data_IF_202430802854
#
_entry.id   IF_202430802854
#
_cell.length_a   1.000
_cell.length_b   1.000
_cell.length_c   1.000
_cell.angle_alpha   90.00
_cell.angle_beta   90.00
_cell.angle_gamma   90.00
#
_symmetry.space_group_name_H-M   'P 1'
#
loop_
_entity.id
_entity.type
_entity.pdbx_description
1 polymer ?
#
# COMPACT_ATOMS: atom_id res chain seq x y z
N UNK A 1 -30.92 33.82 -25.25
CA UNK A 1 -29.72 33.88 -26.62
C UNK A 1 -29.65 31.95 -27.12
N UNK A 2 -30.36 31.94 -28.14
CA UNK A 2 -30.62 30.00 -29.12
C UNK A 2 -28.87 30.33 -29.51
N UNK A 3 -28.25 29.44 -28.85
CA UNK A 3 -26.63 29.65 -29.37
C UNK A 3 -27.04 28.52 -30.64
N UNK A 4 -26.50 29.72 -31.99
CA UNK A 4 -26.28 28.95 -33.29
C UNK A 4 -25.83 27.75 -33.25
N UNK A 5 -26.04 26.55 -33.04
CA UNK A 5 -25.72 24.84 -33.39
C UNK A 5 -25.34 24.49 -34.80
N UNK A 6 -25.85 25.47 -35.39
CA UNK A 6 -25.78 24.98 -37.00
C UNK A 6 -24.27 25.51 -37.38
N UNK A 7 -23.75 26.46 -36.60
CA UNK A 7 -22.39 26.58 -37.17
C UNK A 7 -21.19 25.56 -36.85
N UNK A 8 -21.68 25.08 -35.71
CA UNK A 8 -20.79 24.08 -34.93
C UNK A 8 -20.81 22.31 -36.29
N UNK A 9 -22.13 22.50 -36.03
CA UNK A 9 -22.73 21.05 -37.09
C UNK A 9 -21.92 21.44 -38.63
N UNK A 10 -21.76 22.57 -39.07
CA UNK A 10 -21.36 23.27 -40.48
C UNK A 10 -19.21 22.71 -40.53
N UNK A 11 -18.92 23.02 -38.51
CA UNK A 11 -17.43 22.76 -38.97
C UNK A 11 -17.01 21.49 -38.22
N UNK A 12 -17.95 20.60 -37.86
CA UNK A 12 -17.36 19.07 -37.80
C UNK A 12 -17.83 18.09 -39.36
N UNK A 13 -18.63 18.90 -40.00
CA UNK A 13 -18.64 18.19 -41.17
C UNK A 13 -17.43 18.58 -41.79
N UNK A 14 -17.46 20.11 -42.19
CA UNK A 14 -15.70 20.45 -42.81
C UNK A 14 -14.48 19.50 -42.38
N UNK A 15 -14.37 19.50 -40.91
CA UNK A 15 -13.53 18.89 -40.63
C UNK A 15 -13.79 17.21 -40.43
N UNK A 16 -14.72 16.69 -40.71
CA UNK A 16 -15.04 15.05 -41.09
C UNK A 16 -14.49 15.03 -42.75
N UNK A 17 -14.79 16.18 -43.82
CA UNK A 17 -14.50 15.89 -44.76
C UNK A 17 -13.34 16.50 -45.28
N UNK A 18 -12.06 17.41 -44.70
CA UNK A 18 -10.65 17.61 -44.42
C UNK A 18 -10.14 16.76 -44.11
N UNK A 19 -10.89 15.64 -42.69
CA UNK A 19 -10.07 14.45 -42.70
C UNK A 19 -9.84 13.32 -43.66
N UNK A 20 -11.53 13.27 -44.38
CA UNK A 20 -11.68 11.96 -45.58
C UNK A 20 -10.75 12.44 -46.38
N UNK A 21 -10.60 13.53 -47.05
CA UNK A 21 -9.63 14.27 -48.04
C UNK A 21 -8.04 13.52 -47.55
N UNK A 22 -7.89 14.32 -46.52
CA UNK A 22 -6.05 14.17 -45.68
C UNK A 22 -6.23 12.12 -45.74
N UNK A 23 -6.97 11.50 -45.51
CA UNK A 23 -7.00 10.13 -45.65
C UNK A 23 -7.05 9.85 -47.08
N UNK A 24 -7.75 9.72 -47.74
CA UNK A 24 -7.26 9.81 -49.59
C UNK A 24 -6.00 9.82 -49.72
N UNK A 25 -5.41 10.95 -49.23
CA UNK A 25 -4.09 11.66 -50.08
C UNK A 25 -3.03 11.18 -49.08
N UNK A 26 -3.35 10.66 -48.08
CA UNK A 26 -1.91 10.79 -47.14
C UNK A 26 -1.92 9.04 -47.20
N UNK A 27 -3.10 8.12 -47.07
CA UNK A 27 -3.47 6.53 -47.09
C UNK A 27 -2.21 5.95 -48.18
N UNK A 28 -2.75 6.04 -49.34
CA UNK A 28 -1.79 5.60 -50.30
C UNK A 28 -0.30 5.98 -50.58
N UNK A 29 0.43 6.64 -49.66
CA UNK A 29 1.47 7.76 -49.79
C UNK A 29 1.99 6.45 -48.29
N UNK A 30 1.38 6.40 -47.29
CA UNK A 30 1.62 6.00 -46.20
C UNK A 30 1.68 4.00 -46.83
N UNK A 31 0.81 3.64 -47.50
CA UNK A 31 1.00 2.38 -47.97
C UNK A 31 1.84 2.17 -49.20
N UNK A 32 2.30 2.80 -49.39
CA UNK A 32 3.71 2.34 -50.77
C UNK A 32 4.60 2.61 -49.85
N UNK A 33 4.95 3.31 -48.28
CA UNK A 33 6.22 3.74 -48.30
C UNK A 33 6.38 2.91 -46.66
N UNK A 34 5.07 2.93 -46.23
CA UNK A 34 5.50 2.19 -44.60
C UNK A 34 4.54 0.88 -44.38
N UNK A 35 3.04 0.49 -45.24
CA UNK A 35 2.67 -0.90 -45.21
C UNK A 35 3.35 -1.92 -45.32
N UNK A 36 3.25 -2.67 -43.89
CA UNK A 36 3.85 -4.29 -43.51
C UNK A 36 3.16 -5.22 -44.55
N UNK A 37 4.22 -5.85 -45.89
CA UNK A 37 4.13 -6.64 -46.66
C UNK A 37 3.72 -8.02 -46.47
N UNK A 38 2.77 -8.57 -45.36
CA UNK A 38 2.79 -9.46 -45.02
C UNK A 38 1.69 -9.61 -43.44
N UNK A 39 0.35 -9.63 -43.23
CA UNK A 39 -0.25 -9.61 -42.16
C UNK A 39 0.12 -11.21 -41.37
N UNK A 40 0.88 -11.00 -40.26
CA UNK A 40 0.30 -12.19 -39.77
C UNK A 40 0.17 -11.80 -38.49
N UNK A 41 -0.73 -13.14 -38.03
CA UNK A 41 -1.95 -13.00 -37.02
C UNK A 41 -1.12 -12.33 -35.56
N UNK A 42 -1.37 -11.54 -34.71
CA UNK A 42 -1.52 -11.61 -33.22
C UNK A 42 -0.09 -11.57 -32.82
N UNK A 43 0.62 -10.45 -32.30
CA UNK A 43 1.83 -10.39 -31.83
C UNK A 43 2.82 -8.97 -31.74
N UNK A 44 1.38 -7.64 -31.82
CA UNK A 44 2.91 -6.76 -32.14
C UNK A 44 3.66 -6.63 -30.71
N UNK A 45 4.53 -6.20 -30.81
CA UNK A 45 5.81 -5.74 -29.89
C UNK A 45 4.97 -4.42 -29.31
N UNK A 46 5.30 -4.09 -27.88
CA UNK A 46 4.68 -3.01 -27.11
C UNK A 46 5.25 -2.06 -27.99
N UNK A 47 6.43 -1.66 -28.80
CA UNK A 47 6.84 -0.59 -29.75
C UNK A 47 5.80 -0.45 -30.94
N UNK A 48 5.51 -1.71 -31.56
CA UNK A 48 4.91 -2.09 -33.13
C UNK A 48 3.45 -1.23 -32.39
N UNK A 49 2.90 -1.28 -31.63
CA UNK A 49 1.56 -1.20 -30.85
C UNK A 49 2.01 0.97 -31.03
N UNK A 50 2.79 1.04 -30.27
CA UNK A 50 3.51 2.41 -29.82
C UNK A 50 3.45 3.07 -31.05
N UNK A 51 3.98 2.23 -32.15
CA UNK A 51 4.32 3.24 -33.76
C UNK A 51 2.55 3.22 -34.72
N UNK A 52 1.94 2.29 -34.38
CA UNK A 52 0.76 2.19 -34.90
C UNK A 52 -0.84 2.59 -34.87
N UNK A 53 -0.49 3.20 -33.19
CA UNK A 53 -1.36 4.00 -32.60
C UNK A 53 -0.95 5.76 -32.27
N UNK A 54 0.49 5.86 -32.77
CA UNK A 54 0.96 7.16 -32.15
C UNK A 54 0.44 8.71 -32.12
N UNK A 55 -0.63 8.97 -32.63
CA UNK A 55 -1.57 9.83 -32.65
C UNK A 55 -2.90 10.01 -31.68
N UNK A 56 -3.08 8.40 -31.22
CA UNK A 56 -3.86 7.89 -30.37
C UNK A 56 -3.73 7.17 -28.81
N UNK A 57 -2.67 7.27 -29.07
CA UNK A 57 -2.18 6.77 -27.61
C UNK A 57 -3.44 6.42 -26.50
N UNK A 58 -3.43 8.15 -26.11
CA UNK A 58 -3.60 8.58 -24.63
C UNK A 58 -5.23 8.64 -24.81
N UNK A 59 -6.02 8.24 -25.94
CA UNK A 59 -7.63 8.05 -26.47
C UNK A 59 -7.44 6.56 -26.19
N UNK A 60 -6.47 5.45 -26.71
CA UNK A 60 -6.52 4.30 -26.50
C UNK A 60 -6.29 3.78 -25.01
N UNK A 61 -5.34 4.42 -24.69
CA UNK A 61 -5.19 4.07 -22.98
C UNK A 61 -6.18 4.64 -21.88
N UNK A 62 -7.17 5.61 -22.49
CA UNK A 62 -8.52 6.34 -21.81
C UNK A 62 -9.85 4.79 -22.19
N UNK A 63 -10.08 4.48 -23.00
CA UNK A 63 -10.47 3.11 -23.40
C UNK A 63 -10.38 1.87 -22.58
N UNK A 64 -8.77 1.61 -22.87
CA UNK A 64 -7.98 0.32 -21.88
C UNK A 64 -8.57 0.08 -20.47
N UNK A 65 -8.36 1.87 -19.92
CA UNK A 65 -8.50 2.67 -18.75
C UNK A 65 -10.07 2.01 -17.85
N UNK A 66 -10.92 2.36 -18.95
CA UNK A 66 -12.53 2.55 -18.94
C UNK A 66 -12.91 1.15 -18.57
N UNK A 67 -12.32 0.01 -19.67
CA UNK A 67 -12.03 -1.08 -20.10
C UNK A 67 -11.68 -1.77 -18.32
N UNK A 68 -11.00 -2.01 -17.80
CA UNK A 68 -9.82 -2.06 -16.66
C UNK A 68 -11.14 -2.06 -15.76
N UNK A 69 -11.36 -0.83 -15.23
CA UNK A 69 -12.47 -0.49 -14.36
C UNK A 69 -13.58 -1.32 -14.58
N UNK A 70 -14.27 -1.87 -15.55
CA UNK A 70 -15.16 -2.71 -16.18
C UNK A 70 -15.06 -4.36 -15.49
N UNK A 71 -13.82 -4.23 -15.51
CA UNK A 71 -12.96 -5.47 -15.01
C UNK A 71 -13.37 -5.83 -13.81
N UNK A 72 -12.59 -4.80 -13.16
CA UNK A 72 -12.61 -4.39 -11.70
C UNK A 72 -14.01 -4.92 -10.89
N UNK A 73 -14.72 -4.38 -11.79
CA UNK A 73 -16.34 -4.48 -11.49
C UNK A 73 -17.11 -5.31 -11.20
N UNK A 74 -16.27 -6.23 -11.87
CA UNK A 74 -17.04 -7.65 -12.42
C UNK A 74 -16.47 -9.07 -11.52
N UNK A 75 -15.21 -8.53 -10.74
CA UNK A 75 -14.34 -9.44 -10.26
C UNK A 75 -12.96 -9.91 -10.71
N UNK A 76 -13.00 -9.82 -11.93
CA UNK A 76 -11.88 -10.46 -13.15
C UNK A 76 -10.83 -9.75 -12.93
N UNK A 77 -9.66 -10.05 -11.75
CA UNK A 77 -8.89 -9.11 -11.48
C UNK A 77 -7.53 -9.50 -11.79
N UNK A 78 -7.88 -10.98 -12.90
CA UNK A 78 -6.67 -11.10 -13.71
C UNK A 78 -6.61 -10.34 -15.02
N UNK A 79 -7.81 -10.09 -15.16
CA UNK A 79 -7.93 -9.44 -16.61
C UNK A 79 -7.58 -7.60 -16.35
N UNK A 80 -8.00 -7.71 -15.21
CA UNK A 80 -7.52 -5.71 -15.00
C UNK A 80 -5.68 -5.89 -14.85
N UNK A 81 -4.86 -6.63 -14.40
CA UNK A 81 -3.56 -6.39 -14.81
C UNK A 81 -2.76 -6.13 -16.17
N UNK A 82 -3.32 -7.13 -16.93
CA UNK A 82 -3.07 -6.93 -18.46
C UNK A 82 -3.24 -5.46 -18.77
N UNK A 83 -4.45 -5.08 -18.54
CA UNK A 83 -4.93 -3.86 -18.95
C UNK A 83 -4.50 -2.75 -18.33
N UNK A 84 -3.74 -2.70 -17.11
CA UNK A 84 -3.23 -1.66 -16.38
C UNK A 84 -1.64 -1.59 -17.08
N UNK A 85 -1.55 -2.53 -17.21
CA UNK A 85 0.01 -2.61 -17.76
C UNK A 85 -0.21 -1.83 -19.20
N UNK A 86 -1.08 -2.72 -20.25
CA UNK A 86 -1.13 -1.85 -21.70
C UNK A 86 -1.75 -0.56 -21.49
N UNK A 87 -2.24 -0.15 -20.22
CA UNK A 87 -2.06 1.55 -20.41
C UNK A 87 -0.98 2.59 -20.00
N UNK A 88 -0.16 2.01 -19.27
CA UNK A 88 0.96 2.57 -18.88
C UNK A 88 1.87 2.14 -19.76
N UNK A 89 2.00 1.31 -20.64
CA UNK A 89 2.96 1.40 -21.65
C UNK A 89 2.25 2.58 -22.75
N UNK A 90 1.04 2.36 -23.13
CA UNK A 90 0.80 3.89 -24.05
C UNK A 90 0.72 5.19 -23.68
N UNK A 91 0.35 5.26 -22.13
CA UNK A 91 0.52 6.76 -21.43
C UNK A 91 0.75 6.36 -20.19
N UNK A 92 2.62 6.52 -20.28
CA UNK A 92 3.28 6.88 -18.92
C UNK A 92 3.67 7.72 -17.83
N UNK A 93 2.54 8.32 -18.52
CA UNK A 93 2.64 9.43 -17.38
C UNK A 93 1.12 9.41 -16.73
N UNK A 94 0.71 8.61 -16.70
CA UNK A 94 -0.80 8.38 -16.15
C UNK A 94 -0.69 8.12 -14.62
N UNK A 95 -1.11 9.08 -14.19
CA UNK A 95 -0.77 8.85 -12.70
C UNK A 95 -1.44 8.06 -12.03
N UNK A 96 -2.83 8.31 -12.78
CA UNK A 96 -3.93 7.76 -11.65
C UNK A 96 -4.06 6.30 -11.87
N UNK A 97 -3.36 5.93 -12.87
CA UNK A 97 -3.50 4.28 -13.30
C UNK A 97 -2.72 3.80 -12.52
N UNK A 98 -1.62 4.39 -12.62
CA UNK A 98 -0.24 3.95 -11.15
C UNK A 98 -0.63 3.78 -9.98
N UNK A 99 -1.24 5.04 -9.12
CA UNK A 99 -1.61 5.14 -8.13
C UNK A 99 -2.89 4.04 -7.95
N UNK A 100 -4.07 4.46 -8.98
CA UNK A 100 -5.47 3.14 -8.54
C UNK A 100 -4.91 1.71 -8.98
N UNK A 101 -4.25 1.57 -9.76
CA UNK A 101 -3.35 0.11 -10.13
C UNK A 101 -2.54 -0.75 -8.82
N UNK A 102 -1.85 -0.04 -8.56
CA UNK A 102 -1.24 -0.23 -6.91
C UNK A 102 -1.99 -0.47 -5.96
N UNK A 103 -2.93 0.67 -5.92
CA UNK A 103 -4.18 0.08 -4.82
C UNK A 103 -4.91 -1.13 -4.65
N UNK A 104 -5.27 -1.64 -6.16
CA UNK A 104 -5.71 -3.00 -6.35
C UNK A 104 -5.03 -3.80 -6.21
N UNK A 105 -3.99 -3.68 -6.43
CA UNK A 105 -2.89 -5.15 -6.42
C UNK A 105 -2.96 -5.15 -5.10
N UNK A 106 -2.42 -4.14 -3.91
CA UNK A 106 -2.29 -4.16 -3.00
C UNK A 106 -3.76 -4.78 -1.22
N UNK A 107 -4.92 -3.99 -2.22
CA UNK A 107 -6.79 -4.07 -1.26
C UNK A 107 -7.28 -4.94 -1.99
N UNK A 108 -7.02 -5.01 -3.34
CA UNK A 108 -8.45 -5.35 -3.68
C UNK A 108 -8.62 -6.73 -4.32
N UNK A 109 -7.76 -7.33 -4.35
CA UNK A 109 -7.42 -8.66 -5.15
C UNK A 109 -7.33 -9.80 -4.03
N UNK A 110 -8.73 -10.11 -3.80
CA UNK A 110 -8.67 -10.65 -2.27
C UNK A 110 -9.51 -12.13 -2.06
N UNK A 111 -9.51 -12.87 -1.32
CA UNK A 111 -10.23 -13.92 -0.90
C UNK A 111 -11.62 -14.26 -1.22
N UNK A 112 -12.51 -15.27 -0.73
CA UNK A 112 -13.92 -15.29 -0.57
C UNK A 112 -13.93 -14.14 0.57
N UNK A 113 -13.13 -14.41 1.84
CA UNK A 113 -13.35 -13.66 2.63
C UNK A 113 -13.18 -12.08 3.05
N UNK A 114 -12.58 -11.27 1.97
CA UNK A 114 -12.13 -9.98 1.41
C UNK A 114 -10.87 -10.00 2.18
N UNK A 115 -9.79 -11.33 2.33
CA UNK A 115 -8.79 -11.04 2.53
C UNK A 115 -7.21 -10.36 1.76
N UNK A 116 -6.68 -9.39 1.46
CA UNK A 116 -6.19 -9.10 0.11
C UNK A 116 -4.97 -10.05 0.21
N UNK A 117 -4.71 -10.67 -0.89
CA UNK A 117 -3.09 -11.56 -1.66
C UNK A 117 -1.98 -10.57 -1.06
N UNK A 118 -1.29 -11.22 -0.23
CA UNK A 118 -0.27 -10.16 0.27
C UNK A 118 1.05 -10.50 -0.72
N UNK A 119 0.63 -11.33 -1.90
CA UNK A 119 1.63 -11.73 -2.52
C UNK A 119 1.83 -10.52 -4.07
N UNK A 120 0.83 -10.19 -4.23
CA UNK A 120 0.78 -9.00 -5.20
C UNK A 120 1.46 -7.88 -4.75
N UNK A 121 2.09 -7.34 -3.04
CA UNK A 121 2.07 -6.08 -2.64
C UNK A 121 3.35 -6.00 -3.40
N UNK A 122 4.34 -6.84 -3.65
CA UNK A 122 5.71 -6.85 -4.55
C UNK A 122 5.65 -6.11 -6.06
N UNK A 123 4.48 -6.54 -6.34
CA UNK A 123 3.99 -6.23 -7.72
C UNK A 123 3.35 -4.49 -7.57
N UNK A 124 2.84 -4.58 -6.64
CA UNK A 124 2.19 -2.91 -6.44
C UNK A 124 3.58 -1.58 -6.17
N UNK A 125 4.68 -2.17 -5.35
CA UNK A 125 5.56 -1.56 -5.36
C UNK A 125 6.47 -1.43 -6.39
N UNK A 126 6.75 -2.31 -6.79
CA UNK A 126 7.63 -2.19 -8.44
C UNK A 126 7.09 -1.36 -9.61
N UNK A 127 5.41 -1.43 -9.68
CA UNK A 127 4.58 -0.95 -10.40
C UNK A 127 4.16 0.45 -10.19
N UNK A 128 4.70 1.59 -8.71
CA UNK A 128 4.94 2.62 -8.20
C UNK A 128 5.86 2.66 -8.56
N UNK A 129 6.94 2.12 -7.90
CA UNK A 129 8.44 2.57 -8.45
C UNK A 129 8.98 2.89 -10.16
N UNK A 130 8.38 2.08 -11.05
CA UNK A 130 7.91 2.39 -12.30
C UNK A 130 7.31 3.56 -12.78
N UNK A 131 5.94 3.86 -11.91
CA UNK A 131 5.25 5.41 -12.00
C UNK A 131 5.71 6.97 -11.46
N UNK A 132 6.87 6.30 -10.81
CA UNK A 132 7.71 7.36 -10.34
C UNK A 132 9.13 7.88 -11.01
N UNK A 133 9.60 6.83 -11.67
CA UNK A 133 10.76 6.82 -12.51
C UNK A 133 10.02 7.63 -13.74
N UNK A 134 8.41 7.59 -14.74
CA UNK A 134 7.89 7.99 -15.27
C UNK A 134 7.25 9.33 -15.23
N UNK A 135 7.21 10.36 -13.56
CA UNK A 135 6.47 10.45 -12.83
C UNK A 135 7.20 11.15 -11.90
N UNK A 136 8.44 11.72 -11.84
CA UNK A 136 9.49 12.20 -10.75
C UNK A 136 9.02 13.55 -9.93
N UNK A 137 8.48 14.35 -11.03
CA UNK A 137 8.12 15.51 -10.62
C UNK A 137 6.85 16.03 -10.05
N UNK A 138 5.92 14.59 -9.29
CA UNK A 138 4.97 14.72 -9.13
C UNK A 138 4.94 13.75 -7.21
N UNK A 139 4.55 14.58 -6.28
CA UNK A 139 4.50 14.05 -5.41
C UNK A 139 3.32 12.93 -4.88
N UNK A 140 2.75 12.63 -5.87
CA UNK A 140 1.29 11.47 -5.34
C UNK A 140 1.93 10.02 -5.43
N UNK A 141 2.87 9.90 -6.09
CA UNK A 141 3.59 8.72 -6.96
C UNK A 141 4.33 8.33 -5.47
N UNK A 142 5.36 9.30 -4.82
CA UNK A 142 6.04 9.02 -3.67
C UNK A 142 5.13 8.87 -2.28
N UNK A 143 3.69 9.46 -2.23
CA UNK A 143 2.83 9.52 -0.98
C UNK A 143 2.11 8.38 -1.27
N UNK A 144 1.20 7.64 -2.64
CA UNK A 144 1.14 6.17 -2.79
C UNK A 144 1.79 5.56 -2.01
N UNK A 145 3.25 5.31 -2.27
CA UNK A 145 4.30 4.75 -2.07
C UNK A 145 4.13 4.19 -0.76
N UNK A 146 4.52 5.50 0.04
CA UNK A 146 4.61 5.85 1.41
C UNK A 146 3.24 5.65 2.12
N UNK A 147 1.93 5.40 1.41
CA UNK A 147 1.06 5.15 2.20
C UNK A 147 0.64 3.83 2.18
N UNK A 148 1.15 3.18 1.09
CA UNK A 148 1.25 1.34 0.75
C UNK A 148 2.23 1.00 2.21
N UNK A 149 3.37 1.20 2.58
CA UNK A 149 3.92 0.82 3.70
C UNK A 149 3.41 1.38 4.49
N UNK A 150 2.84 2.32 4.81
CA UNK A 150 2.16 2.80 6.37
C UNK A 150 0.85 2.30 6.50
N UNK A 151 -0.21 1.88 5.68
CA UNK A 151 -1.41 1.67 5.94
C UNK A 151 -1.49 0.03 5.41
N UNK A 152 -0.91 -0.35 4.31
CA UNK A 152 -1.45 -1.66 4.02
C UNK A 152 -0.16 -2.84 4.58
N UNK A 153 1.22 -2.19 4.30
CA UNK A 153 2.10 -3.26 4.72
C UNK A 153 2.06 -3.10 6.54
N UNK A 154 1.93 -1.99 6.77
CA UNK A 154 1.75 -1.64 8.39
C UNK A 154 3.36 -1.30 8.72
N UNK A 155 3.94 -1.08 8.17
CA UNK A 155 5.75 -0.26 7.88
C UNK A 155 6.08 1.21 8.21
N UNK A 156 5.63 2.01 9.67
CA UNK A 156 6.08 3.31 9.05
C UNK A 156 7.35 3.75 8.67
N UNK A 157 8.38 2.56 9.37
CA UNK A 157 9.89 2.90 9.22
C UNK A 157 9.95 2.95 8.21
N UNK A 158 9.60 2.25 6.85
CA UNK A 158 10.07 2.27 5.65
C UNK A 158 9.06 3.16 5.08
N UNK A 159 7.67 3.80 5.30
CA UNK A 159 6.80 4.78 4.73
C UNK A 159 7.51 6.11 5.16
N UNK A 160 8.26 6.76 6.13
CA UNK A 160 8.99 7.77 6.01
C UNK A 160 9.60 8.56 5.19
N UNK A 161 11.02 7.73 4.94
CA UNK A 161 11.52 8.51 3.43
C UNK A 161 10.44 8.65 2.41
N UNK A 162 9.69 8.02 2.15
CA UNK A 162 8.79 8.23 0.55
C UNK A 162 7.88 9.14 1.14
N UNK A 163 7.29 9.47 2.06
CA UNK A 163 6.62 10.54 2.30
C UNK A 163 7.24 11.89 2.87
N UNK A 164 8.80 11.80 3.55
CA UNK A 164 9.90 13.08 3.33
C UNK A 164 9.53 13.27 2.02
N UNK A 165 10.15 12.66 0.74
CA UNK A 165 10.36 13.10 -0.41
C UNK A 165 9.16 13.98 -1.30
N UNK A 166 7.78 13.11 -0.76
CA UNK A 166 6.31 13.66 -1.01
C UNK A 166 6.30 15.23 -0.53
N UNK A 167 6.45 15.19 0.86
CA UNK A 167 6.53 16.73 1.69
C UNK A 167 7.41 17.20 1.30
N UNK A 168 8.28 17.42 -0.34
CA UNK A 168 9.16 18.74 -0.60
C UNK A 168 8.78 19.39 -1.82
N UNK A 169 7.39 18.86 -2.40
CA UNK A 169 6.87 19.04 -3.08
C UNK A 169 5.53 20.42 -3.04
N UNK A 170 6.09 21.71 -3.79
CA UNK A 170 5.02 22.54 -3.02
C UNK A 170 3.81 22.61 -3.00
N UNK A 171 3.11 21.66 -4.09
CA UNK A 171 2.12 21.66 -4.80
C UNK A 171 1.04 20.54 -3.87
N UNK A 172 1.76 19.85 -3.27
CA UNK A 172 1.22 19.00 -2.20
C UNK A 172 -0.37 19.12 -1.37
N UNK A 173 -1.65 18.33 -1.75
CA UNK A 173 -2.39 18.64 -0.92
C UNK A 173 -2.05 19.03 0.64
N UNK A 174 -2.56 20.24 1.26
CA UNK A 174 -1.85 20.08 2.28
C UNK A 174 -2.30 19.33 4.01
N UNK A 175 -3.65 18.71 3.41
CA UNK A 175 -3.77 17.96 4.59
C UNK A 175 -2.99 16.43 4.54
N UNK A 176 -2.71 15.81 2.99
CA UNK A 176 -1.70 14.94 3.00
C UNK A 176 -0.63 15.06 3.64
N UNK A 177 0.02 16.37 3.85
CA UNK A 177 1.38 16.29 4.21
C UNK A 177 1.58 15.78 6.45
N UNK A 178 -0.23 16.25 6.71
CA UNK A 178 -0.30 15.56 7.86
C UNK A 178 0.68 13.69 8.00
N UNK A 179 0.23 13.32 7.01
CA UNK A 179 0.69 11.63 7.07
C UNK A 179 2.15 11.09 7.62
N UNK A 180 3.08 12.31 7.07
CA UNK A 180 4.39 12.33 7.50
C UNK A 180 4.30 12.40 8.93
N UNK A 181 4.08 13.32 9.95
CA UNK A 181 3.86 13.40 11.35
C UNK A 181 3.13 11.92 11.92
N UNK A 182 2.01 11.42 11.39
CA UNK A 182 2.16 9.84 11.98
C UNK A 182 2.44 9.04 11.74
N UNK A 183 3.17 8.79 10.53
CA UNK A 183 4.35 8.06 9.87
C UNK A 183 5.95 7.84 11.32
N UNK A 184 6.20 9.13 10.95
CA UNK A 184 7.50 9.68 12.08
C UNK A 184 7.23 8.91 13.46
N UNK A 185 5.89 9.76 14.19
CA UNK A 185 5.16 9.16 15.86
C UNK A 185 5.32 7.47 15.35
N UNK A 186 4.67 6.98 14.48
CA UNK A 186 4.01 5.42 14.84
C UNK A 186 5.66 4.74 14.09
N UNK A 187 6.50 5.65 13.43
CA UNK A 187 8.07 4.43 13.04
C UNK A 187 8.80 5.09 14.86
N UNK A 188 8.32 5.79 16.06
CA UNK A 188 9.23 6.24 16.99
C UNK A 188 9.64 7.23 16.91
N UNK A 189 9.98 7.96 15.96
CA UNK A 189 10.64 9.14 15.64
C UNK A 189 10.04 10.38 16.32
N UNK A 190 9.38 10.29 17.23
CA UNK A 190 8.77 10.93 17.84
C UNK A 190 9.16 12.68 17.94
N UNK A 191 10.09 12.86 18.19
CA UNK A 191 10.93 14.78 17.89
C UNK A 191 11.06 14.99 16.82
N UNK A 192 10.75 14.04 15.61
CA UNK A 192 10.52 14.18 14.66
C UNK A 192 9.08 14.67 13.69
N UNK A 193 8.49 13.82 14.85
CA UNK A 193 7.18 14.05 14.55
C UNK A 193 6.56 15.37 15.31
N UNK A 194 7.09 15.74 15.95
CA UNK A 194 6.95 17.33 17.08
C UNK A 194 6.93 18.40 16.12
N UNK A 195 8.47 17.88 15.60
CA UNK A 195 8.72 19.15 14.75
C UNK A 195 8.34 19.39 13.19
N UNK A 196 7.95 18.61 12.33
CA UNK A 196 6.78 18.47 11.45
C UNK A 196 5.44 19.07 11.93
N UNK A 197 4.67 18.55 12.94
CA UNK A 197 3.77 19.16 13.51
C UNK A 197 3.72 20.58 13.82
N UNK A 198 5.00 21.00 14.53
CA UNK A 198 5.05 22.50 14.70
C UNK A 198 5.26 23.29 13.58
N UNK A 199 6.34 22.94 12.58
CA UNK A 199 6.00 23.61 10.99
C UNK A 199 4.79 23.40 10.57
N UNK A 200 4.29 22.29 10.15
CA UNK A 200 2.98 22.63 9.69
C UNK A 200 1.83 23.57 10.47
N UNK A 201 2.03 23.67 11.77
CA UNK A 201 1.45 24.62 12.79
C UNK A 201 1.68 26.29 12.55
N UNK A 202 2.61 26.25 12.56
CA UNK A 202 3.28 27.88 12.31
C UNK A 202 3.37 28.44 10.60
N UNK A 203 2.80 27.23 9.60
CA UNK A 203 2.36 27.49 8.44
C UNK A 203 0.80 28.13 8.50
N UNK A 204 -0.31 27.06 9.29
CA UNK A 204 -1.58 27.38 9.05
C UNK A 204 -1.56 28.35 9.31
N UNK A 205 -0.95 29.12 10.61
CA UNK A 205 -1.11 30.57 11.71
C UNK A 205 -0.92 31.44 10.89
N UNK A 206 -0.14 31.71 9.54
CA UNK A 206 -0.21 32.38 8.91
C UNK A 206 -1.29 32.84 7.61
N UNK A 207 -2.25 31.77 7.51
CA UNK A 207 -3.54 31.99 6.92
C UNK A 207 -4.59 31.71 7.95
N UNK A 208 -4.55 31.27 8.74
CA UNK A 208 -5.87 31.34 9.88
C UNK A 208 -6.89 32.12 9.86
N UNK A 209 -8.03 31.62 9.54
CA UNK A 209 -9.23 33.09 9.42
C UNK A 209 -9.68 33.70 8.33
N UNK A 210 -8.82 32.87 7.43
CA UNK A 210 -9.09 33.43 5.59
C UNK A 210 -10.06 32.96 5.46
N UNK A 211 -10.92 31.30 5.19
CA UNK A 211 -11.89 30.64 5.36
C UNK A 211 -11.41 29.39 5.85
N UNK A 212 -12.88 28.61 5.89
CA UNK A 212 -13.07 27.68 6.75
C UNK A 212 -11.93 26.69 6.65
N UNK A 213 -11.30 26.54 5.12
CA UNK A 213 -10.37 25.11 5.00
C UNK A 213 -9.15 25.44 5.98
N UNK A 214 -8.62 27.35 6.14
CA UNK A 214 -7.50 27.50 6.50
C UNK A 214 -8.05 27.12 8.17
N UNK A 215 -8.62 28.13 8.47
CA UNK A 215 -9.07 27.64 10.26
C UNK A 215 -9.08 26.25 10.32
N UNK A 216 -9.90 25.01 9.58
CA UNK A 216 -9.83 23.59 9.62
C UNK A 216 -8.40 23.02 9.88
N UNK A 217 -7.73 23.62 9.02
CA UNK A 217 -6.03 22.96 8.93
C UNK A 217 -5.75 23.46 10.02
N UNK A 218 -5.57 24.60 11.10
CA UNK A 218 -5.11 25.13 11.66
C UNK A 218 -5.75 24.50 13.22
N UNK A 219 -7.16 24.33 13.34
CA UNK A 219 -7.62 23.75 14.75
C UNK A 219 -6.83 22.09 14.37
N UNK A 220 -6.77 21.19 13.32
CA UNK A 220 -6.68 20.16 13.14
C UNK A 220 -4.68 19.53 13.52
N UNK A 221 -3.94 20.60 13.33
CA UNK A 221 -2.60 20.78 13.28
C UNK A 221 -2.61 21.00 14.65
N UNK A 222 -3.08 22.24 15.30
CA UNK A 222 -3.05 22.46 16.57
C UNK A 222 -3.44 21.25 17.46
N UNK A 223 -4.38 20.49 17.72
CA UNK A 223 -4.47 19.37 18.21
C UNK A 223 -4.01 18.09 17.77
N UNK A 224 -3.61 18.03 16.91
CA UNK A 224 -2.47 16.79 16.51
C UNK A 224 -0.80 17.06 17.10
N UNK A 225 -0.58 18.59 17.27
CA UNK A 225 0.68 19.09 17.85
C UNK A 225 0.27 19.06 19.56
N UNK A 226 -0.71 19.22 19.85
CA UNK A 226 -0.72 19.16 21.43
C UNK A 226 -0.78 18.05 21.73
N UNK A 227 -1.55 16.48 21.31
CA UNK A 227 -2.24 15.28 21.90
C UNK A 227 -0.66 14.78 21.76
N UNK A 228 0.19 15.12 20.62
CA UNK A 228 1.58 14.49 20.32
C UNK A 228 2.02 14.86 21.21
N UNK A 229 2.51 16.12 21.98
CA UNK A 229 3.39 16.72 23.18
C UNK A 229 2.92 16.02 24.53
N UNK A 230 1.96 15.93 24.45
CA UNK A 230 1.33 15.24 25.35
C UNK A 230 1.26 13.77 25.94
N UNK A 231 1.37 13.07 25.00
CA UNK A 231 1.70 11.75 25.23
C UNK A 231 2.71 11.58 25.37
N UNK A 232 3.91 12.35 24.97
CA UNK A 232 5.80 12.32 25.09
C UNK A 232 5.94 12.84 26.45
N UNK A 233 5.31 13.88 27.04
CA UNK A 233 5.21 14.14 28.29
C UNK A 233 4.79 13.47 29.33
N UNK A 234 3.49 12.48 28.77
CA UNK A 234 3.04 11.64 30.18
C UNK A 234 4.29 10.63 29.89
N UNK A 235 4.84 10.04 28.57
CA UNK A 235 5.35 9.01 28.93
C UNK A 235 7.20 9.05 29.32
N UNK A 236 7.65 10.28 28.98
CA UNK A 236 9.13 10.13 28.97
C UNK A 236 9.44 12.02 29.11
N UNK A 237 8.04 12.43 29.48
CA UNK A 237 8.89 14.04 30.15
C UNK A 237 9.49 13.66 31.57
N UNK A 238 10.30 14.46 32.22
CA UNK A 238 10.68 14.89 33.57
C UNK A 238 9.93 14.05 35.01
N UNK A 239 8.47 13.94 34.49
CA UNK A 239 7.65 13.30 35.87
C UNK A 239 6.91 12.57 35.09
N UNK A 240 7.43 11.36 35.15
CA UNK A 240 6.48 10.59 33.69
C UNK A 240 5.13 9.80 34.82
N UNK A 241 3.59 10.32 33.74
CA UNK A 241 2.55 9.51 34.40
C UNK A 241 2.61 8.50 34.10
N UNK A 242 3.72 7.07 34.54
CA UNK A 242 3.95 5.65 34.37
C UNK A 242 3.25 4.62 34.57
N UNK A 243 1.88 4.69 34.38
CA UNK A 243 1.23 3.76 35.34
C UNK A 243 2.17 2.12 34.97
N UNK A 244 2.37 1.51 35.56
CA UNK A 244 3.11 0.19 35.96
C UNK A 244 2.51 -0.35 34.39
N UNK A 245 3.61 -1.04 33.99
CA UNK A 245 3.65 -2.28 32.69
C UNK A 245 1.78 -3.15 32.99
N UNK A 246 1.59 -2.91 31.20
CA UNK A 246 0.29 -3.67 31.66
C UNK A 246 1.12 -5.41 31.12
N UNK A 247 0.93 -6.57 31.98
CA UNK A 247 0.60 -7.99 32.01
C UNK A 247 0.02 -8.30 30.72
N UNK A 248 0.05 -8.63 29.53
CA UNK A 248 -0.39 -9.04 28.72
C UNK A 248 -1.25 -10.60 28.33
N UNK A 249 -0.04 -11.38 29.06
CA UNK A 249 -0.57 -12.75 29.26
C UNK A 249 -1.18 -13.13 28.10
N UNK A 250 -0.04 -12.99 26.60
CA UNK A 250 -0.61 -12.87 25.62
C UNK A 250 -0.15 -14.69 25.58
N UNK A 251 -1.26 -15.48 24.53
CA UNK A 251 -1.31 -16.74 24.30
C UNK A 251 -1.73 -16.64 22.90
N UNK A 252 -1.59 -17.54 22.17
CA UNK A 252 -2.46 -18.16 21.16
C UNK A 252 -2.27 -19.71 20.55
N UNK A 253 -3.34 -19.95 20.63
CA UNK A 253 -3.14 -21.29 19.89
C UNK A 253 -4.14 -21.62 18.04
N UNK A 254 -3.43 -22.75 17.80
CA UNK A 254 -4.52 -23.05 16.05
C UNK A 254 -4.71 -24.27 16.04
N UNK A 255 -5.90 -24.78 15.73
CA UNK A 255 -6.75 -26.12 15.35
C UNK A 255 -6.98 -26.34 13.61
N UNK A 256 -6.46 -27.46 13.54
CA UNK A 256 -6.76 -27.52 12.00
C UNK A 256 -8.08 -28.42 12.19
N UNK A 257 -9.20 -27.43 12.06
CA UNK A 257 -10.93 -28.06 12.39
C UNK A 257 -11.35 -28.81 10.62
N UNK A 258 -10.96 -28.58 9.92
CA UNK A 258 -11.14 -29.11 8.40
C UNK A 258 -9.59 -28.74 7.38
N UNK A 259 -9.71 -29.63 6.00
CA UNK A 259 -8.90 -29.22 5.29
C UNK A 259 -8.61 -27.89 4.90
N UNK A 260 -7.55 -27.35 5.38
CA UNK A 260 -7.35 -26.01 4.92
C UNK A 260 -8.05 -24.63 5.98
N UNK A 261 -9.26 -25.35 6.86
CA UNK A 261 -9.30 -24.41 7.64
C UNK A 261 -8.94 -24.91 9.33
N UNK A 262 -8.48 -23.32 9.65
CA UNK A 262 -8.21 -23.58 11.19
C UNK A 262 -8.73 -22.19 11.88
N UNK A 263 -9.02 -22.87 12.66
CA UNK A 263 -9.39 -22.55 14.48
C UNK A 263 -8.29 -21.63 15.03
N UNK A 264 -8.01 -20.64 15.14
CA UNK A 264 -7.35 -19.68 15.99
C UNK A 264 -7.75 -19.12 16.93
N UNK A 265 -7.38 -19.32 18.33
CA UNK A 265 -7.68 -18.55 19.03
C UNK A 265 -6.50 -17.86 19.71
N UNK A 266 -7.01 -16.94 21.10
CA UNK A 266 -5.88 -17.09 22.01
C UNK A 266 -6.37 -15.47 23.10
N UNK A 267 -5.23 -15.62 24.23
CA UNK A 267 -5.65 -14.42 24.69
C UNK A 267 -4.47 -12.88 24.47
N UNK A 268 -5.50 -11.68 24.90
CA UNK A 268 -4.32 -10.54 24.96
C UNK A 268 -5.51 -9.97 26.14
N UNK A 269 -4.12 -9.71 27.57
CA UNK A 269 -4.73 -9.13 28.35
C UNK A 269 -4.54 -7.46 28.43
N UNK A 270 -5.80 -6.79 27.53
CA UNK A 270 -5.84 -5.34 27.53
C UNK A 270 -7.20 -5.16 27.57
N UNK A 271 -7.68 -4.93 28.82
CA UNK A 271 -8.96 -4.83 29.32
C UNK A 271 -10.01 -3.91 28.36
N UNK A 272 -9.68 -3.20 27.41
CA UNK A 272 -10.16 -1.96 26.81
C UNK A 272 -10.10 -2.75 24.88
N UNK A 273 -11.34 -2.39 24.45
CA UNK A 273 -11.83 -2.24 23.03
C UNK A 273 -10.84 -2.28 21.86
N UNK A 274 -10.69 -2.59 20.95
CA UNK A 274 -9.99 -1.72 19.48
C UNK A 274 -8.54 -2.28 19.35
N UNK A 275 -7.79 -3.21 20.47
CA UNK A 275 -7.00 -4.12 19.68
C UNK A 275 -6.78 -4.93 18.58
N UNK A 276 -5.87 -5.68 17.81
CA UNK A 276 -6.52 -6.73 16.44
C UNK A 276 -4.90 -7.30 16.77
N UNK A 277 -5.05 -8.64 17.14
CA UNK A 277 -3.52 -9.46 16.58
C UNK A 277 -4.05 -9.72 14.94
N UNK A 278 -2.86 -9.77 14.54
CA UNK A 278 -2.81 -10.22 13.29
C UNK A 278 -1.98 -11.52 13.04
N UNK A 279 -2.79 -12.27 12.66
CA UNK A 279 -2.20 -13.82 12.11
C UNK A 279 -1.72 -13.77 10.99
N UNK A 280 -0.80 -14.81 10.21
CA UNK A 280 0.06 -14.75 9.27
C UNK A 280 -0.12 -16.21 9.58
N UNK A 281 -0.18 -16.81 8.33
CA UNK A 281 0.10 -18.19 7.62
C UNK A 281 1.22 -17.85 6.75
N UNK A 282 2.15 -18.61 6.63
CA UNK A 282 3.25 -18.36 5.72
C UNK A 282 3.81 -19.90 5.57
N UNK A 283 4.47 -20.79 4.23
CA UNK A 283 5.45 -21.80 4.15
C UNK A 283 6.63 -21.25 5.13
N UNK A 284 6.93 -22.05 5.69
CA UNK A 284 8.45 -21.79 7.06
C UNK A 284 9.24 -21.26 6.51
N UNK A 285 9.92 -20.64 7.26
CA UNK A 285 11.36 -20.11 6.60
C UNK A 285 11.19 -19.29 5.46
N UNK A 286 9.90 -18.53 4.82
CA UNK A 286 9.10 -17.93 4.20
C UNK A 286 9.07 -16.61 3.96
N UNK A 287 9.53 -15.41 3.69
CA UNK A 287 9.01 -14.03 3.95
C UNK A 287 8.81 -13.36 2.44
N UNK A 288 7.66 -12.64 2.67
CA UNK A 288 7.70 -11.37 1.45
C UNK A 288 8.61 -10.43 1.65
N UNK A 289 8.97 -9.84 0.54
CA UNK A 289 10.16 -8.88 0.55
C UNK A 289 9.04 -7.92 0.09
N UNK A 290 8.88 -7.09 0.98
CA UNK A 290 8.38 -5.95 0.28
C UNK A 290 9.25 -4.25 0.13
N UNK A 291 9.64 -4.70 -0.72
CA UNK A 291 11.06 -3.28 -1.61
C UNK A 291 10.05 -4.08 -3.18
N UNK A 292 10.44 -2.33 -3.50
CA UNK A 292 10.32 -2.68 -5.57
C UNK A 292 11.30 -3.25 -5.61
N UNK A 293 12.56 -3.56 -5.24
CA UNK A 293 13.57 -4.59 -5.28
C UNK A 293 13.57 -5.85 -5.25
N UNK A 294 12.44 -6.49 -4.44
CA UNK A 294 11.33 -7.74 -4.78
C UNK A 294 12.14 -8.27 -5.98
N UNK A 295 11.46 -7.36 -7.33
CA UNK A 295 11.36 -7.76 -8.36
C UNK A 295 12.33 -6.91 -9.20
N UNK A 296 13.28 -7.69 -10.23
CA UNK A 296 14.01 -6.98 -11.57
C UNK A 296 13.38 -5.99 -12.11
N UNK A 297 11.80 -6.70 -12.78
CA UNK A 297 10.91 -6.10 -14.11
C UNK A 297 9.60 -6.56 -13.29
N UNK A 298 8.57 -5.62 -13.51
CA UNK A 298 7.04 -5.92 -13.16
C UNK A 298 6.76 -7.04 -13.94
N UNK A 299 6.28 -8.31 -13.16
CA UNK A 299 5.76 -9.23 -13.88
C UNK A 299 4.14 -9.31 -13.56
N UNK A 300 3.03 -10.20 -14.26
CA UNK A 300 1.67 -10.17 -14.08
C UNK A 300 1.51 -11.66 -13.05
N UNK A 301 2.57 -12.12 -12.89
CA UNK A 301 2.62 -13.14 -11.87
C UNK A 301 3.07 -13.10 -10.42
N UNK A 302 1.95 -14.04 -9.37
CA UNK A 302 2.22 -14.15 -8.15
C UNK A 302 3.12 -15.85 -8.13
N UNK A 303 3.47 -16.04 -7.27
CA UNK A 303 4.08 -17.39 -7.07
C UNK A 303 3.03 -18.52 -7.25
N UNK A 304 2.81 -19.48 -7.54
CA UNK A 304 2.03 -20.52 -7.85
C UNK A 304 2.05 -21.32 -6.40
N UNK A 305 3.15 -21.67 -6.26
CA UNK A 305 3.26 -22.73 -5.06
C UNK A 305 3.23 -21.73 -3.46
N UNK A 306 3.73 -20.57 -3.43
CA UNK A 306 3.76 -19.97 -1.94
C UNK A 306 2.40 -19.81 -1.39
N UNK A 307 2.16 -20.01 -0.33
CA UNK A 307 1.04 -20.09 0.45
C UNK A 307 1.28 -18.65 1.67
N UNK A 308 1.00 -17.90 1.43
CA UNK A 308 0.61 -16.67 2.47
C UNK A 308 -0.66 -15.77 2.71
N UNK A 309 -0.76 -16.13 3.79
CA UNK A 309 -2.39 -15.38 4.24
C UNK A 309 -2.08 -14.47 5.32
N UNK A 310 -2.98 -13.57 5.33
CA UNK A 310 -2.45 -12.92 6.67
C UNK A 310 -4.17 -12.07 7.35
N UNK A 311 -4.35 -12.19 8.38
CA UNK A 311 -5.73 -11.68 8.74
C UNK A 311 -5.44 -10.99 10.07
N UNK A 312 -6.91 -9.91 10.70
CA UNK A 312 -7.13 -8.86 11.42
C UNK A 312 -7.72 -9.58 12.68
N UNK A 313 -7.65 -9.81 13.46
CA UNK A 313 -8.74 -10.29 14.55
C UNK A 313 -8.65 -9.83 15.49
N UNK A 314 -10.26 -9.30 15.71
CA UNK A 314 -10.35 -8.14 16.71
C UNK A 314 -10.16 -9.07 18.03
N UNK A 315 -9.43 -8.57 18.83
CA UNK A 315 -10.08 -8.49 20.75
C UNK A 315 -10.79 -8.10 21.18
N UNK A 316 -11.33 -8.86 21.68
CA UNK A 316 -12.87 -8.82 22.95
C UNK A 316 -13.02 -9.85 23.95
N UNK A 317 -12.82 -8.48 25.64
CA UNK A 317 -13.00 -9.35 26.73
C UNK A 317 -11.26 -9.99 26.87
N UNK A 318 -10.17 -9.44 26.44
CA UNK A 318 -9.16 -9.91 26.54
C UNK A 318 -9.18 -10.83 25.44
N UNK A 319 -9.96 -11.84 24.60
CA UNK A 319 -10.00 -12.50 24.15
C UNK A 319 -10.39 -12.43 22.94
N UNK A 320 -9.75 -13.35 21.31
CA UNK A 320 -9.79 -13.28 19.93
C UNK A 320 -9.87 -14.87 19.67
N UNK A 321 -10.95 -15.27 18.85
CA UNK A 321 -11.00 -16.22 18.00
C UNK A 321 -11.87 -15.78 17.01
N UNK A 322 -11.17 -16.91 15.68
CA UNK A 322 -11.66 -16.78 14.45
C UNK A 322 -11.22 -18.21 13.94
N UNK A 323 -12.49 -18.55 13.10
CA UNK A 323 -12.17 -19.50 11.85
C UNK A 323 -11.88 -19.23 10.29
N UNK A 324 -10.57 -19.42 10.25
CA UNK A 324 -9.97 -19.32 8.68
C UNK A 324 -9.94 -19.97 7.59
N UNK A 325 -11.24 -20.14 6.40
CA UNK A 325 -11.69 -21.19 5.86
C UNK A 325 -10.40 -20.80 4.77
N UNK A 326 -9.74 -21.25 4.24
CA UNK A 326 -8.59 -21.31 2.83
C UNK A 326 -8.63 -22.31 1.95
N UNK A 327 -9.76 -23.05 2.19
CA UNK A 327 -10.63 -23.67 1.27
C UNK A 327 -11.14 -23.61 -0.57
N UNK A 328 -11.73 -22.64 -0.35
CA UNK A 328 -11.92 -21.61 -0.75
C UNK A 328 -11.57 -21.24 -2.08
N UNK A 329 -10.56 -20.95 -1.91
CA UNK A 329 -9.64 -19.90 -2.49
C UNK A 329 -8.07 -21.12 -2.66
N UNK A 330 -8.43 -22.02 -3.61
CA UNK A 330 -7.24 -22.98 -3.88
C UNK A 330 -5.86 -22.41 -4.05
N UNK A 331 -5.82 -21.58 -4.99
CA UNK A 331 -4.86 -21.02 -5.89
C UNK A 331 -4.11 -19.90 -5.33
N UNK A 332 -4.70 -19.25 -4.12
CA UNK A 332 -4.45 -18.40 -3.54
C UNK A 332 -4.02 -18.73 -2.02
N UNK A 333 -4.23 -20.34 -1.89
CA UNK A 333 -3.84 -20.80 -0.60
C UNK A 333 -3.18 -22.57 -1.08
N UNK A 334 -2.46 -22.35 -1.98
CA UNK A 334 -2.32 -24.11 -2.85
C UNK A 334 -1.70 -24.78 -1.90
N UNK A 335 -0.94 -24.68 -0.61
CA UNK A 335 -0.10 -25.59 0.22
C UNK A 335 0.53 -26.71 -0.29
N UNK A 336 1.69 -25.76 -0.38
CA UNK A 336 2.84 -26.77 -1.66
C UNK A 336 4.42 -27.00 -1.02
N UNK A 337 4.16 -26.52 0.28
CA UNK A 337 5.42 -26.83 1.04
C UNK A 337 4.93 -27.44 2.06
N UNK A 338 6.22 -28.30 3.01
CA UNK A 338 5.81 -29.44 3.85
C UNK A 338 5.99 -28.87 4.58
N UNK A 339 5.84 -27.49 5.28
CA UNK A 339 5.69 -27.04 6.93
C UNK A 339 5.53 -25.44 6.79
N UNK A 340 4.70 -25.37 7.73
CA UNK A 340 4.01 -23.60 7.67
C UNK A 340 4.44 -22.95 9.15
N UNK A 341 4.51 -21.63 9.28
CA UNK A 341 4.36 -21.14 10.71
C UNK A 341 3.02 -20.15 10.25
N UNK A 342 2.10 -20.59 11.39
CA UNK A 342 1.48 -19.76 12.08
C UNK A 342 1.54 -19.08 13.00
N UNK A 343 1.84 -17.66 12.81
CA UNK A 343 2.51 -16.18 13.01
C UNK A 343 1.29 -15.16 13.74
N UNK A 344 1.73 -14.79 15.38
CA UNK A 344 0.45 -14.20 15.91
C UNK A 344 1.17 -12.82 16.63
N UNK A 345 0.90 -11.63 15.82
CA UNK A 345 1.42 -10.69 16.36
C UNK A 345 0.52 -9.64 16.59
N UNK A 346 0.64 -9.07 17.87
CA UNK A 346 0.24 -7.35 18.85
C UNK A 346 1.10 -6.41 18.08
N UNK A 347 1.29 -5.78 17.69
CA UNK A 347 2.14 -4.39 17.93
C UNK A 347 1.14 -3.29 17.80
N UNK A 348 1.59 -2.33 19.00
CA UNK A 348 1.15 -1.29 19.99
C UNK A 348 0.72 -0.36 18.55
N UNK A 349 1.82 0.32 17.37
CA UNK A 349 1.52 0.83 16.54
C UNK A 349 0.11 1.09 15.78
N UNK A 350 -0.60 -0.17 16.06
CA UNK A 350 -2.12 0.30 14.98
C UNK A 350 -3.22 -0.30 15.89
N UNK A 351 -2.62 -0.08 17.54
CA UNK A 351 -4.07 -0.58 18.36
C UNK A 351 -4.56 1.07 18.12
N UNK A 352 -5.84 1.27 18.71
CA UNK A 352 -6.52 2.67 19.30
C UNK A 352 -5.69 3.38 19.67
N UNK A 353 -6.02 4.39 19.66
CA UNK A 353 -5.77 5.50 20.47
C UNK A 353 -5.61 5.82 22.05
N UNK A 354 -6.84 4.88 22.56
CA UNK A 354 -7.14 4.71 24.25
C UNK A 354 -6.08 3.37 24.34
N UNK A 355 -5.75 2.41 23.80
CA UNK A 355 -4.64 1.73 24.00
C UNK A 355 -2.99 1.82 24.44
N UNK A 356 -2.87 3.11 22.68
CA UNK A 356 -1.78 3.59 23.17
C UNK A 356 -1.75 4.73 24.09
N UNK A 357 -2.87 5.16 24.70
CA UNK A 357 -2.56 6.10 25.10
C UNK A 357 -2.65 5.52 27.02
N UNK A 358 -2.30 3.78 27.11
CA UNK A 358 -2.11 3.15 28.00
C UNK A 358 -0.53 2.47 28.23
N UNK A 359 -0.15 1.92 26.62
CA UNK A 359 0.70 0.75 26.71
C UNK A 359 2.10 1.65 25.72
N UNK A 360 1.68 2.78 25.00
CA UNK A 360 2.64 3.56 24.38
C UNK A 360 2.07 3.21 22.81
N UNK A 361 2.47 3.31 21.65
CA UNK A 361 3.16 3.33 20.49
C UNK A 361 4.11 2.59 20.11
N UNK A 362 5.05 2.83 21.03
CA UNK A 362 6.29 1.79 20.99
C UNK A 362 6.08 0.79 21.74
N UNK A 363 5.29 0.35 22.61
CA UNK A 363 4.85 -0.73 23.61
C UNK A 363 5.85 -0.47 24.84
N UNK A 364 6.40 0.98 25.43
CA UNK A 364 6.83 1.10 26.74
C UNK A 364 6.28 0.65 27.85
N UNK A 365 4.58 0.46 27.55
CA UNK A 365 3.82 0.37 29.07
C UNK A 365 3.62 -1.19 28.71
N UNK A 366 3.69 -2.29 27.72
CA UNK A 366 3.88 -3.51 27.64
C UNK A 366 4.42 -4.17 28.54
N UNK A 367 4.26 -5.59 29.27
CA UNK A 367 4.79 -6.20 29.87
C UNK A 367 4.55 -7.69 29.17
N UNK A 368 4.99 -8.94 29.11
CA UNK A 368 4.85 -10.36 28.65
C UNK A 368 6.00 -11.18 29.56
N UNK A 369 5.46 -12.36 29.81
CA UNK A 369 6.85 -12.96 30.59
C UNK A 369 7.40 -14.05 29.28
N UNK A 370 6.86 -14.39 28.40
CA UNK A 370 6.93 -15.26 27.38
C UNK A 370 7.00 -14.56 26.11
N UNK A 371 6.56 -13.98 25.47
CA UNK A 371 6.44 -13.50 24.31
C UNK A 371 7.06 -12.00 23.94
N UNK A 372 7.28 -11.33 24.92
CA UNK A 372 7.73 -9.52 24.44
C UNK A 372 8.86 -9.71 23.72
N UNK A 373 8.98 -9.29 22.57
CA UNK A 373 10.10 -8.83 22.02
C UNK A 373 10.19 -7.03 21.88
N UNK A 374 11.71 -7.10 21.69
CA UNK A 374 12.02 -5.69 21.28
C UNK A 374 12.80 -5.63 19.75
N UNK A 375 11.69 -4.90 19.49
CA UNK A 375 12.66 -5.09 17.65
C UNK A 375 12.92 -3.84 17.31
N UNK A 376 14.00 -3.74 16.48
CA UNK A 376 15.04 -2.89 15.83
C UNK A 376 14.97 -2.86 14.73
N UNK A 377 14.21 -1.72 13.90
CA UNK A 377 14.04 -1.23 12.70
C UNK A 377 15.25 -0.33 12.01
N UNK A 378 15.57 -0.41 10.93
CA UNK A 378 15.81 1.02 10.14
C UNK A 378 15.23 0.97 8.68
N UNK A 379 15.05 2.24 8.36
CA UNK A 379 14.52 2.23 6.98
C UNK A 379 15.73 1.82 5.83
N UNK A 380 14.84 1.26 4.50
CA UNK A 380 15.16 0.77 3.58
C UNK A 380 15.91 2.39 2.67
N UNK A 381 17.15 1.89 2.27
CA UNK A 381 17.61 3.02 1.27
C UNK A 381 16.52 2.98 0.17
N UNK A 382 15.80 4.17 -0.17
CA UNK A 382 15.28 4.45 -1.24
C UNK A 382 16.21 5.58 -2.71
N UNK A 383 15.57 5.26 -3.63
CA UNK A 383 16.68 5.01 -4.62
C UNK A 383 15.28 6.50 -4.99
N UNK A 384 15.76 7.87 -5.31
CA UNK A 384 15.05 9.23 -5.33
C UNK A 384 15.44 9.20 -6.89
N UNK A 385 14.64 9.79 -8.12
CA UNK A 385 15.36 10.12 -9.41
C UNK A 385 15.63 10.81 -8.95
N UNK A 386 16.74 11.91 -10.44
CA UNK A 386 17.46 12.78 -10.31
C UNK A 386 16.94 14.13 -10.69
N UNK A 387 15.76 14.19 -11.25
CA UNK A 387 14.92 15.10 -11.91
C UNK A 387 13.59 15.39 -10.80
N UNK A 388 14.01 14.35 -9.36
CA UNK A 388 12.83 14.55 -8.70
C UNK A 388 13.42 16.53 -8.20
N UNK A 389 12.07 16.98 -7.26
CA UNK A 389 12.40 18.48 -6.81
C UNK A 389 12.54 18.26 -5.56
N UNK A 390 13.40 17.66 -4.93
CA UNK A 390 13.99 17.27 -3.09
C UNK A 390 15.44 17.93 -3.32
N UNK A 391 15.45 18.42 -1.72
CA UNK A 391 16.69 19.18 -1.30
C UNK A 391 17.76 18.28 -1.23
N UNK A 392 18.73 18.88 -1.70
CA UNK A 392 19.80 17.66 -1.23
C UNK A 392 20.34 17.15 0.56
N UNK A 393 19.25 17.84 1.87
CA UNK A 393 19.15 17.14 2.90
C UNK A 393 18.73 15.83 2.41
N UNK A 394 17.33 15.98 2.08
CA UNK A 394 16.02 15.16 2.19
C UNK A 394 16.75 13.74 1.46
N UNK A 395 17.24 14.28 -0.07
CA UNK A 395 18.22 13.12 -0.40
C UNK A 395 18.67 12.66 0.12
N UNK A 396 20.11 12.70 0.92
CA UNK A 396 20.81 12.49 1.31
C UNK A 396 20.54 11.37 2.68
N UNK A 397 19.47 11.89 3.47
CA UNK A 397 18.37 11.37 4.26
C UNK A 397 17.88 9.86 3.98
N UNK A 398 17.48 9.99 2.86
CA UNK A 398 16.66 9.16 2.40
C UNK A 398 17.45 8.08 1.55
N UNK A 399 18.40 8.33 0.91
CA UNK A 399 19.19 7.47 0.19
C UNK A 399 20.33 6.41 1.01
N UNK A 400 20.60 7.24 2.21
CA UNK A 400 21.16 7.41 2.93
C UNK A 400 21.19 7.03 4.52
N UNK A 401 19.77 6.19 5.21
CA UNK A 401 18.93 6.55 6.67
C UNK A 401 20.34 5.76 7.17
N UNK A 402 20.12 6.33 8.49
CA UNK A 402 21.36 6.35 10.00
C UNK A 402 20.35 6.32 10.70
N UNK A 403 19.42 6.59 11.28
CA UNK A 403 18.48 6.39 12.20
C UNK A 403 17.97 4.89 12.49
N UNK A 404 18.37 4.42 13.53
CA UNK A 404 17.47 3.66 14.02
C UNK A 404 16.25 3.67 15.06
N UNK A 405 15.02 3.15 14.62
CA UNK A 405 14.36 2.88 15.66
C UNK A 405 13.72 1.59 16.59
N UNK A 406 13.25 1.65 17.90
CA UNK A 406 12.89 0.59 18.65
C UNK A 406 11.33 0.71 19.07
N UNK A 407 10.80 -0.59 19.07
CA UNK A 407 9.75 -0.98 19.35
C UNK A 407 9.66 -2.24 20.00
N UNK A 408 8.53 -2.41 20.85
CA UNK A 408 8.23 -3.70 21.43
C UNK A 408 6.84 -4.05 21.11
N UNK A 409 6.56 -5.44 20.80
CA UNK A 409 5.68 -6.14 20.50
C UNK A 409 5.61 -7.64 20.74
N UNK A 410 4.25 -8.62 21.09
CA UNK A 410 4.37 -9.55 21.14
C UNK A 410 3.71 -10.51 19.81
N UNK A 411 4.89 -11.73 20.20
CA UNK A 411 4.83 -12.34 19.23
C UNK A 411 5.00 -13.94 19.42
N UNK A 412 3.89 -14.67 18.63
CA UNK A 412 3.94 -16.50 19.14
C UNK A 412 3.86 -17.22 17.52
N UNK A 413 4.92 -18.23 17.68
CA UNK A 413 5.10 -18.93 16.40
C UNK A 413 4.21 -20.05 16.54
N UNK A 414 3.69 -20.63 15.57
CA UNK A 414 3.30 -22.38 15.68
C UNK A 414 3.62 -23.42 14.20
N UNK A 415 4.29 -24.01 14.17
CA UNK A 415 4.49 -24.80 13.09
C UNK A 415 3.48 -25.79 13.12
N UNK A 416 2.93 -25.54 11.32
CA UNK A 416 2.10 -26.87 11.39
C UNK A 416 2.77 -27.76 10.51
N UNK A 417 2.61 -29.04 9.85
CA UNK A 417 3.00 -29.73 8.46
C UNK A 417 1.74 -29.70 7.50
N UNK A 418 2.21 -29.96 6.34
CA UNK A 418 1.42 -30.18 5.41
C UNK A 418 -0.03 -31.12 5.22
N UNK A 419 0.65 -31.75 6.16
CA UNK A 419 -0.21 -33.29 6.49
C UNK A 419 -1.30 -32.71 7.95
N UNK A 420 -0.78 -31.78 8.47
CA UNK A 420 -1.59 -31.34 9.67
C UNK A 420 -3.08 -30.93 8.64
N UNK A 421 -2.36 -29.69 8.01
CA UNK A 421 -3.55 -28.56 7.38
C UNK A 421 -3.97 -29.54 6.67
N UNK A 422 -4.12 -30.49 5.88
CA UNK A 422 -4.64 -31.11 4.63
C UNK A 422 -5.18 -32.43 4.92
N UNK A 423 -5.32 -32.80 6.69
CA UNK A 423 -5.44 -33.44 7.35
C UNK A 423 -5.08 -35.05 6.94
N UNK A 424 -4.39 -34.96 5.92
CA UNK A 424 -3.57 -36.54 5.23
C UNK A 424 -3.79 -37.39 5.99
N UNK A 425 -4.61 -38.56 6.04
CA UNK A 425 -4.19 -39.65 6.82
C UNK A 425 -5.47 -39.59 8.21
N UNK A 426 -6.01 -38.90 8.14
CA UNK A 426 -7.15 -38.83 9.36
C UNK A 426 -8.18 -39.59 8.75
N UNK A 427 -8.41 -40.29 8.13
CA UNK A 427 -9.62 -40.78 7.83
C UNK A 427 -9.71 -41.56 8.60
N UNK A 428 -10.96 -41.77 9.25
CA UNK A 428 -11.26 -42.63 10.28
C UNK A 428 -11.17 -42.06 11.70
N UNK A 429 -11.81 -41.19 12.44
CA UNK A 429 -12.41 -40.97 14.26
C UNK A 429 -13.99 -40.77 13.49
#
# INVERSE_FOLDING_TARGET
MKRNSSKLWVAIVVLLLIQAVLQIRIFPLWVRNYAPKQATPIGLAPEQLLVAVAGFREFMAAILWVRADGFFHSGNYDAVLPMLRLVTWLDPHNIDVYSTGAWHMGYNFTDEAQRSDRRYIPMALKFLEEGIQNNPTVWDLYFEMGWMYYHKIQDPTNAVPWMQVANEYKDMIPARRHMLAHALFKSGRFDEAVDHWAKLFLDAEKDRGKDWESSNLYDVRQNNLEDTLLDLLRRYGPDPETQPPVDLQFDASVKVVRPRVLLVEGRLGIPTIGCRVTVILRDKGKTLEYSPKALKTFTFEVDPKLTYMQDSLAVREEKFRREIDMSKDPKMYPFKAEEYEVEFIFEPRYASPNVQARIGSDGVGMWDARYLETVREKPAPIEVPEYAQVSDAVRRAVENPTREVEYKRVRKVVTLTRADILMLGKRGE
#
